data_IF_531879116746
#
_entry.id   IF_531879116746
#
_cell.length_a   1.000
_cell.length_b   1.000
_cell.length_c   1.000
_cell.angle_alpha   90.00
_cell.angle_beta   90.00
_cell.angle_gamma   90.00
#
_symmetry.space_group_name_H-M   'P 1'
#
loop_
_entity.id
_entity.type
_entity.pdbx_description
1 polymer ?
#
# COMPACT_ATOMS: atom_id res chain seq x y z
N UNK A 1 0.54 -24.78 -0.22
CA UNK A 1 1.64 -24.05 -1.00
C UNK A 1 1.60 -22.55 -0.83
N UNK A 2 0.35 -21.37 -0.89
CA UNK A 2 0.53 -20.42 -0.58
C UNK A 2 0.78 -19.75 0.55
N UNK A 3 0.06 -20.46 1.79
CA UNK A 3 1.06 -20.07 3.03
C UNK A 3 1.97 -19.91 3.47
N UNK A 4 2.92 -21.04 2.82
CA UNK A 4 4.67 -20.77 2.92
C UNK A 4 5.16 -19.76 2.50
N UNK A 5 4.51 -19.41 1.40
CA UNK A 5 5.35 -18.06 0.51
C UNK A 5 5.11 -16.75 1.47
N UNK A 6 4.39 -16.70 2.34
CA UNK A 6 4.01 -15.30 2.51
C UNK A 6 4.41 -15.41 4.36
N UNK A 7 5.11 -16.46 4.82
CA UNK A 7 5.68 -16.93 6.08
C UNK A 7 6.83 -15.82 6.41
N UNK A 8 7.62 -15.33 5.53
CA UNK A 8 9.09 -15.04 5.85
C UNK A 8 8.49 -13.37 4.89
N UNK A 9 7.84 -12.75 4.82
CA UNK A 9 7.77 -11.15 4.01
C UNK A 9 7.01 -10.21 4.85
N UNK A 10 7.74 -9.27 4.21
CA UNK A 10 6.89 -7.88 4.81
C UNK A 10 5.95 -7.63 4.23
N UNK A 11 4.80 -7.50 5.06
CA UNK A 11 3.90 -6.74 4.26
C UNK A 11 3.48 -5.05 4.59
N UNK A 12 3.39 -4.48 3.28
CA UNK A 12 2.42 -3.07 3.21
C UNK A 12 1.50 -2.94 3.01
N UNK A 13 0.52 -1.96 3.67
CA UNK A 13 -0.74 -2.24 3.63
C UNK A 13 -0.84 -0.57 3.25
N UNK A 14 -2.09 -0.04 2.95
CA UNK A 14 -2.86 1.42 2.67
C UNK A 14 -3.82 1.92 4.17
N UNK A 15 -4.88 0.85 4.19
CA UNK A 15 -5.25 1.47 5.81
C UNK A 15 -5.44 0.22 6.65
N UNK A 16 -5.55 0.30 7.88
CA UNK A 16 -5.84 -1.05 8.71
C UNK A 16 -7.47 -1.37 8.49
N UNK A 17 -7.67 -0.81 8.32
CA UNK A 17 -9.76 -1.47 8.32
C UNK A 17 -9.78 -2.45 7.45
N UNK A 18 -9.12 -2.69 6.52
CA UNK A 18 -8.73 -3.48 4.95
C UNK A 18 -7.79 -4.65 5.17
N UNK A 19 -7.66 -4.80 6.34
CA UNK A 19 -6.93 -6.06 6.66
C UNK A 19 -7.53 -7.60 6.46
N UNK A 20 -8.64 -7.64 6.81
CA UNK A 20 -9.81 -8.34 6.03
C UNK A 20 -10.16 -8.89 4.36
N UNK A 21 -10.08 -7.92 3.61
CA UNK A 21 -10.33 -8.18 2.26
C UNK A 21 -8.95 -8.46 1.61
N UNK A 22 -8.01 -8.63 1.59
CA UNK A 22 -6.54 -8.28 1.22
C UNK A 22 -6.32 -9.99 1.13
N UNK A 23 -4.38 -10.16 0.41
CA UNK A 23 -4.04 -11.76 0.59
C UNK A 23 -3.64 -11.59 2.11
N UNK A 24 -3.35 -10.67 2.47
CA UNK A 24 -3.06 -11.15 4.38
C UNK A 24 -3.90 -11.89 5.00
N UNK A 25 -5.23 -12.39 4.46
CA UNK A 25 -5.90 -13.22 5.21
C UNK A 25 -5.48 -14.84 5.25
N UNK A 26 -4.16 -14.79 4.41
CA UNK A 26 -4.17 -16.12 4.13
C UNK A 26 -2.87 -16.46 5.25
N UNK A 27 -2.59 -15.63 6.45
CA UNK A 27 -1.61 -15.74 7.27
C UNK A 27 -2.11 -15.62 8.74
N UNK A 28 -1.50 -16.37 9.55
CA UNK A 28 -2.04 -16.45 10.72
C UNK A 28 -1.50 -15.28 11.52
N UNK A 29 -0.90 -14.85 11.74
CA UNK A 29 -0.44 -13.48 12.62
C UNK A 29 0.83 -12.91 11.67
N UNK A 30 0.10 -12.19 10.57
CA UNK A 30 1.01 -10.92 9.75
C UNK A 30 1.49 -10.00 10.20
N UNK A 31 2.67 -9.51 10.77
CA UNK A 31 3.47 -8.59 10.54
C UNK A 31 3.23 -7.41 9.69
N UNK A 32 2.18 -6.53 9.66
CA UNK A 32 1.91 -5.62 9.35
C UNK A 32 2.65 -4.09 8.84
N UNK A 33 2.93 -3.23 7.83
CA UNK A 33 2.86 -2.20 8.36
C UNK A 33 2.52 -0.94 7.51
N UNK A 34 1.44 0.23 7.97
CA UNK A 34 1.06 1.06 6.81
C UNK A 34 2.17 2.07 6.07
N UNK A 35 1.58 1.79 4.66
CA UNK A 35 2.49 2.05 3.43
C UNK A 35 2.81 3.58 4.05
N UNK A 36 1.45 4.39 4.76
CA UNK A 36 1.55 5.77 4.90
C UNK A 36 2.90 6.28 5.76
N UNK A 37 3.11 5.10 6.95
CA UNK A 37 4.15 4.96 7.97
C UNK A 37 5.65 5.17 6.93
N UNK A 38 5.52 4.12 5.97
CA UNK A 38 6.82 4.08 5.28
C UNK A 38 7.29 5.53 4.48
N UNK A 39 5.88 5.70 3.94
CA UNK A 39 6.33 7.06 3.33
C UNK A 39 6.65 8.36 3.64
N UNK A 40 6.29 8.82 5.06
CA UNK A 40 6.51 9.73 5.89
C UNK A 40 7.73 9.36 6.48
N UNK A 41 7.94 8.34 6.43
CA UNK A 41 9.81 7.87 7.54
C UNK A 41 9.58 7.25 9.03
N UNK A 42 8.32 7.09 9.44
CA UNK A 42 8.01 6.80 10.41
C UNK A 42 8.33 5.27 10.94
N UNK A 43 8.00 4.63 9.79
CA UNK A 43 8.43 3.36 10.09
C UNK A 43 9.36 2.60 8.61
N UNK A 44 10.26 1.55 9.18
CA UNK A 44 11.45 1.17 7.90
C UNK A 44 10.90 0.44 6.97
N UNK A 45 11.03 0.54 5.32
CA UNK A 45 10.72 0.14 4.27
C UNK A 45 11.62 -1.56 4.42
N UNK A 46 11.76 -1.27 2.97
CA UNK A 46 12.93 -2.76 3.08
C UNK A 46 13.92 -2.08 2.88
N UNK A 47 14.87 -2.96 3.92
CA UNK A 47 16.02 -2.56 4.45
C UNK A 47 17.57 -3.35 3.92
N UNK A 48 17.00 -4.45 3.62
CA UNK A 48 18.42 -5.33 2.40
C UNK A 48 17.77 -6.18 1.11
N UNK A 49 18.69 -5.85 0.44
CA UNK A 49 17.77 -6.57 -0.89
C UNK A 49 17.44 -8.23 -1.12
N UNK A 50 17.98 -9.00 0.55
CA UNK A 50 17.31 -10.38 0.39
C UNK A 50 16.19 -9.95 0.83
N UNK A 51 15.66 -8.79 1.68
CA UNK A 51 14.19 -9.13 1.95
C UNK A 51 13.23 -9.17 0.71
N UNK A 52 12.34 -9.87 1.04
CA UNK A 52 11.23 -10.07 -0.39
C UNK A 52 9.70 -9.30 0.96
N UNK A 53 9.44 -8.19 0.34
CA UNK A 53 8.33 -7.65 0.85
C UNK A 53 7.24 -7.04 -0.17
N UNK A 54 5.90 -7.56 0.37
CA UNK A 54 4.25 -7.58 -0.18
C UNK A 54 3.88 -6.42 0.15
N UNK A 55 3.31 -5.52 -1.00
CA UNK A 55 2.70 -4.66 -0.92
C UNK A 55 1.33 -5.13 -1.38
N UNK A 56 0.23 -5.02 -0.25
CA UNK A 56 -1.24 -5.67 -0.41
C UNK A 56 -2.33 -4.40 -0.55
N UNK A 57 -2.77 -3.96 -1.38
CA UNK A 57 -3.56 -2.89 -1.69
C UNK A 57 -4.77 -3.65 -1.74
N UNK A 58 -5.93 -2.69 -0.97
CA UNK A 58 -7.37 -2.44 -1.25
C UNK A 58 -7.72 -1.72 -1.95
N UNK A 59 -7.21 -0.59 -2.47
CA UNK A 59 -7.83 0.51 -3.08
C UNK A 59 -8.80 0.97 -2.07
N UNK A 60 -8.27 2.64 -1.80
CA UNK A 60 -9.01 3.12 -0.98
C UNK A 60 -9.72 4.56 -1.97
N UNK A 61 -10.60 4.81 -1.31
CA UNK A 61 -11.66 6.01 -1.95
C UNK A 61 -10.83 7.42 -2.55
N UNK A 62 -10.24 7.56 -1.58
CA UNK A 62 -9.26 8.31 -1.57
C UNK A 62 -8.28 8.81 -2.47
N UNK A 63 -7.56 7.74 -3.29
CA UNK A 63 -6.64 7.31 -3.77
C UNK A 63 -7.11 7.82 -5.35
N UNK A 64 -8.26 7.82 -5.55
CA UNK A 64 -9.08 7.98 -6.65
C UNK A 64 -9.49 9.35 -6.63
N UNK A 65 -10.08 9.59 -5.83
CA UNK A 65 -9.97 11.29 -5.33
C UNK A 65 -8.93 12.13 -5.63
N UNK A 66 -7.63 11.85 -5.09
CA UNK A 66 -6.42 12.54 -5.68
C UNK A 66 -6.09 12.74 -6.85
N UNK A 67 -5.88 11.35 -7.48
CA UNK A 67 -6.01 11.61 -9.07
C UNK A 67 -7.29 12.08 -9.67
N UNK A 68 -8.43 12.44 -9.35
CA UNK A 68 -9.36 13.21 -10.03
C UNK A 68 -9.04 14.43 -9.84
N UNK A 69 -8.78 14.73 -8.32
CA UNK A 69 -8.68 16.29 -8.39
C UNK A 69 -7.39 16.73 -9.43
N UNK A 70 -6.20 15.91 -9.47
CA UNK A 70 -5.08 16.03 -10.17
C UNK A 70 -5.56 16.16 -11.87
N UNK A 71 -6.55 15.41 -12.27
CA UNK A 71 -6.75 15.43 -13.40
C UNK A 71 -7.52 17.16 -13.80
N UNK A 72 -8.01 17.02 -12.65
CA UNK A 72 -9.66 18.63 -12.92
C UNK A 72 -8.18 19.78 -13.05
N UNK A 73 -7.06 19.76 -12.02
CA UNK A 73 -6.07 21.23 -12.26
C UNK A 73 -5.13 20.86 -13.21
N UNK A 74 -4.77 19.95 -14.01
CA UNK A 74 -4.38 19.86 -15.41
C UNK A 74 -5.02 20.04 -16.77
N UNK A 75 -6.69 19.81 -16.39
CA UNK A 75 -7.35 20.51 -17.41
C UNK A 75 -7.66 22.06 -17.37
N UNK A 76 -7.80 22.48 -15.89
CA UNK A 76 -7.79 24.11 -16.01
C UNK A 76 -5.94 24.59 -16.23
N UNK A 77 -5.27 23.84 -15.98
CA UNK A 77 -4.01 24.65 -16.49
C UNK A 77 -3.46 24.48 -18.57
N UNK A 78 -4.07 23.09 -18.91
CA UNK A 78 -4.32 23.09 -20.53
C UNK A 78 -5.40 24.64 -20.61
N UNK A 79 -6.77 24.58 -20.67
CA UNK A 79 -7.47 25.82 -20.65
C UNK A 79 -7.22 27.11 -20.86
N UNK A 80 -5.75 27.36 -19.45
CA UNK A 80 -4.97 29.08 -19.56
C UNK A 80 -4.17 28.80 -20.61
N UNK A 81 -3.95 27.99 -21.10
CA UNK A 81 -2.93 27.76 -22.14
C UNK A 81 -3.11 28.41 -23.68
#
# INVERSE_FOLDING_TARGET
MIVKLYANMFFFYVFLFDFMAGGVQHTVNPLVTEIGQVITGNAQGRKMDKEITVFDSSGIAIQDLFVSAKLLDLVDRKAAE
#
